data_IF_340157402738
#
_entry.id   IF_340157402738
#
_cell.length_a   1.000
_cell.length_b   1.000
_cell.length_c   1.000
_cell.angle_alpha   90.00
_cell.angle_beta   90.00
_cell.angle_gamma   90.00
#
_symmetry.space_group_name_H-M   'P 1'
#
loop_
_entity.id
_entity.type
_entity.pdbx_description
1 polymer ?
#
# COMPACT_ATOMS: atom_id res chain seq x y z
N UNK A 1 13.03 -46.58 40.65
CA UNK A 1 12.46 -46.19 39.33
C UNK A 1 13.03 -45.45 37.96
N UNK A 2 13.84 -46.54 37.06
CA UNK A 2 14.43 -45.84 35.62
C UNK A 2 13.13 -44.76 34.80
N UNK A 3 13.87 -44.01 34.63
CA UNK A 3 13.78 -42.77 33.50
C UNK A 3 13.79 -43.53 32.04
N UNK A 4 12.57 -43.82 31.69
CA UNK A 4 13.15 -43.97 30.03
C UNK A 4 13.45 -43.18 29.28
N UNK A 5 14.62 -42.68 28.96
CA UNK A 5 15.47 -41.97 28.24
C UNK A 5 15.18 -42.36 26.50
N UNK A 6 13.83 -42.55 25.81
CA UNK A 6 13.66 -43.12 24.62
C UNK A 6 12.84 -42.24 24.04
N UNK A 7 12.91 -40.88 23.45
CA UNK A 7 12.24 -40.53 22.09
C UNK A 7 13.16 -39.08 22.09
N UNK A 8 14.34 -38.52 21.75
CA UNK A 8 14.85 -37.37 21.18
C UNK A 8 16.20 -37.52 20.07
N UNK A 9 16.02 -39.06 19.20
CA UNK A 9 17.39 -38.91 18.62
C UNK A 9 17.68 -38.21 17.22
N UNK A 10 16.40 -37.70 16.98
CA UNK A 10 16.73 -36.28 15.76
C UNK A 10 15.78 -35.25 15.85
N UNK A 11 16.31 -34.68 17.39
CA UNK A 11 15.71 -33.05 17.16
C UNK A 11 16.59 -32.36 17.85
N UNK A 12 16.53 -31.13 16.87
CA UNK A 12 17.52 -29.46 16.39
C UNK A 12 17.94 -29.38 17.92
N UNK A 13 19.06 -29.48 18.53
CA UNK A 13 19.19 -29.19 19.73
C UNK A 13 19.66 -27.80 19.85
N UNK A 14 19.19 -26.78 20.30
CA UNK A 14 19.64 -24.92 20.35
C UNK A 14 20.50 -25.27 21.28
N UNK A 15 22.00 -25.04 20.86
CA UNK A 15 23.36 -25.11 21.74
C UNK A 15 22.79 -24.04 21.70
N UNK A 16 23.31 -23.43 23.08
CA UNK A 16 23.44 -22.02 23.15
C UNK A 16 22.76 -20.82 24.21
N UNK A 17 22.46 -20.64 25.16
CA UNK A 17 21.55 -20.09 25.85
C UNK A 17 21.31 -18.65 25.05
N UNK A 18 19.97 -17.88 25.74
CA UNK A 18 19.67 -16.69 25.14
C UNK A 18 20.32 -16.16 24.16
N UNK A 19 20.41 -15.97 22.90
CA UNK A 19 20.97 -15.30 22.17
C UNK A 19 20.97 -13.80 22.48
N UNK A 20 22.16 -12.22 22.65
CA UNK A 20 21.91 -11.61 22.82
C UNK A 20 20.46 -10.87 21.64
N UNK A 21 19.64 -10.05 21.97
CA UNK A 21 18.56 -9.78 21.50
C UNK A 21 18.99 -8.11 21.15
N UNK A 22 19.94 -7.93 19.81
CA UNK A 22 20.35 -6.50 19.81
C UNK A 22 19.23 -5.23 20.60
N UNK A 23 19.87 -4.51 20.97
CA UNK A 23 18.86 -3.33 21.65
C UNK A 23 18.00 -2.48 20.45
N UNK A 24 16.68 -2.63 20.45
CA UNK A 24 16.53 -1.57 19.26
C UNK A 24 16.54 -0.35 19.03
N UNK A 25 17.48 -0.27 17.74
CA UNK A 25 18.26 0.83 17.29
C UNK A 25 17.02 2.04 16.90
N UNK A 26 16.77 2.87 17.86
CA UNK A 26 16.35 4.05 17.41
C UNK A 26 16.40 4.01 15.61
N UNK A 27 14.87 3.89 14.60
CA UNK A 27 15.16 4.74 13.45
C UNK A 27 15.47 5.18 12.90
N UNK A 28 16.97 5.69 12.67
CA UNK A 28 17.78 7.22 12.67
C UNK A 28 16.93 7.24 10.98
N UNK A 29 16.68 8.99 10.76
CA UNK A 29 16.65 8.98 9.01
C UNK A 29 17.16 8.47 8.47
N UNK A 30 16.62 7.24 7.25
CA UNK A 30 17.07 6.92 6.58
C UNK A 30 18.10 7.78 5.67
N UNK A 31 19.60 7.49 5.08
CA UNK A 31 20.21 8.05 3.98
C UNK A 31 19.87 8.58 2.84
N UNK A 32 18.08 8.22 2.41
CA UNK A 32 17.73 8.62 1.19
C UNK A 32 16.71 9.97 1.85
N UNK A 33 16.50 10.06 3.26
CA UNK A 33 15.43 10.87 3.22
C UNK A 33 15.54 12.33 2.87
N UNK A 34 14.52 13.00 2.21
CA UNK A 34 14.90 14.12 2.03
C UNK A 34 15.10 15.07 3.81
N UNK A 35 16.18 16.04 3.33
CA UNK A 35 16.34 16.64 4.51
C UNK A 35 16.67 15.63 5.59
N UNK A 36 16.80 14.35 5.83
CA UNK A 36 17.18 13.50 6.73
C UNK A 36 16.15 13.73 8.12
N UNK A 37 14.91 13.30 7.38
CA UNK A 37 13.68 13.77 8.42
C UNK A 37 12.94 12.09 8.70
N UNK A 38 12.46 12.00 9.88
CA UNK A 38 12.12 10.62 10.77
C UNK A 38 10.58 11.08 10.61
N UNK A 39 9.85 9.95 10.41
CA UNK A 39 7.94 10.01 9.89
C UNK A 39 7.47 10.25 11.67
N UNK A 40 7.22 11.51 11.56
CA UNK A 40 6.73 11.54 13.13
C UNK A 40 7.03 12.48 13.70
N UNK A 41 8.38 13.31 13.44
CA UNK A 41 8.73 14.49 13.85
C UNK A 41 7.50 15.34 13.96
N UNK A 42 7.74 16.28 14.73
CA UNK A 42 7.39 17.68 14.60
C UNK A 42 7.91 19.04 13.68
N UNK A 43 7.64 18.43 12.54
CA UNK A 43 7.19 19.11 11.33
C UNK A 43 7.65 18.28 10.36
N UNK A 44 7.57 16.86 10.04
CA UNK A 44 6.74 16.13 9.27
C UNK A 44 5.25 16.49 9.14
N UNK A 45 4.94 16.89 8.21
CA UNK A 45 3.69 16.75 7.87
C UNK A 45 3.38 15.19 7.41
N UNK A 46 3.23 14.40 8.35
CA UNK A 46 1.99 13.33 8.22
C UNK A 46 0.82 13.27 7.80
N UNK A 47 1.21 13.50 6.30
CA UNK A 47 0.10 13.40 5.01
C UNK A 47 -1.60 12.05 5.31
N UNK A 48 -0.86 12.07 7.06
CA UNK A 48 -2.60 10.80 7.42
C UNK A 48 -2.87 11.54 8.53
N UNK A 49 -2.45 13.11 9.05
CA UNK A 49 -3.32 13.86 10.48
C UNK A 49 -4.55 15.08 10.09
N UNK A 50 -5.29 14.59 10.47
CA UNK A 50 -6.56 15.31 9.99
C UNK A 50 -6.33 16.59 11.05
N UNK A 51 -5.49 17.79 10.24
CA UNK A 51 -5.69 19.32 10.54
C UNK A 51 -6.62 19.85 9.49
N UNK A 52 -7.34 20.46 9.24
CA UNK A 52 -8.43 21.22 8.53
C UNK A 52 -7.04 22.53 8.00
N UNK A 53 -6.14 22.36 7.09
CA UNK A 53 -5.52 23.18 6.72
C UNK A 53 -6.47 23.81 5.57
N UNK A 54 -7.24 24.57 4.67
CA UNK A 54 -7.70 24.75 4.01
C UNK A 54 -6.85 24.60 2.57
N UNK A 55 -7.36 23.51 1.93
CA UNK A 55 -6.16 23.12 0.63
C UNK A 55 -6.29 24.07 -0.18
N UNK A 56 -6.00 25.09 -0.10
CA UNK A 56 -5.29 26.02 -1.25
C UNK A 56 -4.49 25.36 -2.16
N UNK A 57 -5.45 25.02 -3.60
CA UNK A 57 -4.53 24.48 -4.65
C UNK A 57 -4.31 25.88 -5.21
N UNK A 58 -2.56 26.18 -5.71
CA UNK A 58 -2.30 27.74 -6.21
C UNK A 58 -2.13 27.36 -7.92
N UNK A 59 -2.24 25.86 -8.44
CA UNK A 59 -2.52 25.74 -9.56
C UNK A 59 -4.24 26.48 -10.58
N UNK A 60 -3.83 26.75 -11.64
CA UNK A 60 -4.93 27.91 -12.48
C UNK A 60 -5.91 26.63 -12.50
N UNK A 61 -7.16 27.37 -12.65
CA UNK A 61 -8.35 26.58 -12.66
C UNK A 61 -8.42 26.26 -13.79
N UNK A 62 -8.04 27.00 -15.00
CA UNK A 62 -8.18 26.71 -16.41
C UNK A 62 -6.59 25.59 -16.41
N UNK A 63 -6.85 24.62 -17.40
CA UNK A 63 -5.82 23.65 -17.76
C UNK A 63 -5.15 23.71 -18.72
N UNK A 64 -3.50 24.38 -18.43
CA UNK A 64 -3.09 24.56 -19.51
C UNK A 64 -2.63 24.09 -21.03
N UNK A 65 -2.34 24.38 -21.75
CA UNK A 65 -2.27 23.45 -23.16
C UNK A 65 -1.73 22.32 -23.23
N UNK A 66 -2.64 21.44 -23.79
CA UNK A 66 -2.88 20.07 -23.60
C UNK A 66 -2.18 18.89 -22.11
N UNK A 67 -3.31 19.80 -21.24
CA UNK A 67 -3.16 19.21 -19.75
C UNK A 67 -5.21 19.33 -19.84
N UNK A 68 -5.42 18.11 -19.21
CA UNK A 68 -6.94 17.96 -19.02
C UNK A 68 -7.28 17.50 -18.04
N UNK A 69 -8.14 17.98 -17.67
CA UNK A 69 -8.66 17.93 -16.01
C UNK A 69 -9.31 16.36 -15.64
N UNK A 70 -10.01 15.87 -17.04
CA UNK A 70 -10.60 14.89 -17.10
C UNK A 70 -10.48 14.00 -18.27
N UNK A 71 -10.05 12.30 -18.00
CA UNK A 71 -9.95 11.52 -18.91
C UNK A 71 -11.07 11.61 -20.11
N UNK A 72 -11.83 12.35 -20.13
CA UNK A 72 -12.65 12.15 -21.15
C UNK A 72 -12.70 13.16 -22.24
N UNK A 73 -11.39 14.35 -22.01
CA UNK A 73 -11.07 15.26 -22.69
C UNK A 73 -10.35 14.54 -23.65
N UNK A 74 -9.51 13.82 -23.00
CA UNK A 74 -8.02 12.98 -23.72
C UNK A 74 -8.71 12.80 -25.25
N UNK A 75 -7.69 12.54 -25.96
CA UNK A 75 -7.85 11.80 -26.81
C UNK A 75 -8.39 10.19 -26.82
N UNK A 76 -9.39 9.49 -28.09
CA UNK A 76 -10.12 8.22 -27.53
C UNK A 76 -9.37 6.83 -27.06
N UNK A 77 -7.97 7.11 -27.65
CA UNK A 77 -6.92 6.09 -27.01
C UNK A 77 -6.34 5.87 -25.38
N UNK A 78 -6.71 7.06 -24.80
CA UNK A 78 -6.63 7.18 -23.37
C UNK A 78 -7.70 7.20 -22.86
N UNK A 79 -9.12 7.52 -23.32
CA UNK A 79 -10.65 6.96 -22.51
C UNK A 79 -10.59 5.54 -21.99
N UNK A 80 -11.74 5.47 -21.01
CA UNK A 80 -11.89 3.95 -20.80
C UNK A 80 -13.10 3.31 -22.18
N UNK A 81 -12.76 2.53 -22.02
CA UNK A 81 -14.09 1.59 -23.52
C UNK A 81 -15.12 2.29 -23.03
N UNK A 82 -16.16 1.79 -23.18
CA UNK A 82 -17.82 2.33 -23.55
C UNK A 82 -17.90 0.92 -23.38
N UNK A 83 -18.63 0.04 -22.07
CA UNK A 83 -18.81 -1.35 -21.50
C UNK A 83 -20.24 -1.30 -23.17
N UNK A 84 -20.21 -2.20 -23.36
CA UNK A 84 -21.24 -2.88 -24.63
C UNK A 84 -23.00 -3.19 -23.94
N UNK A 85 -23.53 -3.22 -24.33
CA UNK A 85 -25.23 -3.47 -23.95
C UNK A 85 -25.08 -4.84 -22.96
N UNK A 86 -24.18 -5.81 -24.12
CA UNK A 86 -24.42 -7.40 -23.18
C UNK A 86 -23.41 -7.17 -22.52
N UNK A 87 -22.46 -6.58 -22.29
CA UNK A 87 -21.56 -7.01 -20.90
C UNK A 87 -21.88 -6.23 -19.87
N UNK A 88 -23.24 -5.31 -20.16
CA UNK A 88 -23.75 -4.83 -19.02
C UNK A 88 -24.65 -5.70 -18.44
N UNK A 89 -25.17 -6.51 -19.35
CA UNK A 89 -26.18 -7.45 -19.07
C UNK A 89 -25.39 -8.49 -18.19
N UNK A 90 -24.26 -9.14 -19.13
CA UNK A 90 -23.88 -9.85 -17.77
C UNK A 90 -22.62 -9.60 -16.50
N UNK A 91 -22.46 -7.95 -16.39
CA UNK A 91 -22.21 -7.56 -14.77
C UNK A 91 -23.20 -7.47 -14.29
N UNK A 92 -25.07 -7.39 -14.68
CA UNK A 92 -25.71 -6.64 -13.74
C UNK A 92 -25.98 -8.74 -13.46
N UNK A 93 -26.34 -9.42 -14.26
CA UNK A 93 -26.86 -11.13 -13.81
C UNK A 93 -25.58 -11.72 -13.17
N UNK A 94 -24.40 -10.64 -12.89
CA UNK A 94 -23.47 -11.97 -11.84
C UNK A 94 -22.54 -12.90 -12.56
N UNK A 95 -22.66 -12.57 -14.28
CA UNK A 95 -21.99 -13.46 -15.00
C UNK A 95 -23.01 -15.04 -15.05
N UNK A 96 -23.89 -15.04 -14.69
CA UNK A 96 -24.94 -15.92 -14.78
C UNK A 96 -26.01 -15.91 -16.21
N UNK A 97 -25.77 -16.95 -16.78
CA UNK A 97 -26.52 -17.26 -18.42
C UNK A 97 -27.36 -18.45 -17.87
N UNK A 98 -28.33 -18.59 -18.21
CA UNK A 98 -29.80 -19.73 -18.51
C UNK A 98 -29.70 -20.28 -19.34
N UNK A 99 -29.23 -21.90 -19.12
CA UNK A 99 -28.40 -22.72 -19.98
C UNK A 99 -30.08 -23.85 -19.79
N UNK A 100 -30.74 -23.79 -20.97
CA UNK A 100 -31.60 -24.99 -21.33
C UNK A 100 -31.09 -26.08 -21.80
#
# INVERSE_FOLDING_TARGET
MKVSTRLLKHTIKFVGGPHPVPKPHSAGPHPLAPKGVVPGSVGVSSSSGSQSRSFHHSSPVEPQNGEYFSRSELPKRFRYPTIKDWEIDQVSSGGADVVF
#
